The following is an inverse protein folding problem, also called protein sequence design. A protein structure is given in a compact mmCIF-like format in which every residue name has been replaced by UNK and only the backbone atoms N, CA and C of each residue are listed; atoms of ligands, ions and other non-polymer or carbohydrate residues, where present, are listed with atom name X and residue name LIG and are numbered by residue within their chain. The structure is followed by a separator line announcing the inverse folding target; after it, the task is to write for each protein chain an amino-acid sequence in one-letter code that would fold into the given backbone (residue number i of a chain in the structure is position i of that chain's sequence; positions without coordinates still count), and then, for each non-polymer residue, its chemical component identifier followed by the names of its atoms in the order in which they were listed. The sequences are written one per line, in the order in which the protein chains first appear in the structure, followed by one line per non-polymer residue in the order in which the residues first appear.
data_IF_629808541260
#
_entry.id   IF_629808541260
#
_cell.length_a   1.000
_cell.length_b   1.000
_cell.length_c   1.000
_cell.angle_alpha   90.00
_cell.angle_beta   90.00
_cell.angle_gamma   90.00
#
_symmetry.space_group_name_H-M   'P 1'
#
loop_
_entity.id
_entity.type
_entity.pdbx_description
1 polymer ?
#
# COMPACT_ATOMS: atom_id res chain seq x y z
N UNK A 1 31.83 -18.89 -0.94
CA UNK A 1 31.50 -20.40 -0.50
C UNK A 1 31.75 -21.18 -1.95
N UNK A 2 32.46 -22.12 -2.24
CA UNK A 2 32.81 -23.21 -3.47
C UNK A 2 32.11 -24.20 -2.68
N UNK A 3 31.37 -25.02 -3.64
CA UNK A 3 30.10 -26.08 -3.78
C UNK A 3 31.22 -26.62 -4.90
N UNK A 4 31.58 -28.29 -4.26
CA UNK A 4 31.99 -29.04 -5.23
C UNK A 4 30.73 -30.34 -5.70
N UNK A 5 29.70 -29.90 -5.66
CA UNK A 5 28.62 -30.55 -5.67
C UNK A 5 27.39 -29.38 -6.15
N UNK A 6 27.03 -29.13 -6.83
CA UNK A 6 25.83 -28.03 -7.64
C UNK A 6 24.40 -28.97 -8.28
N UNK A 7 23.86 -29.50 -7.34
CA UNK A 7 22.85 -30.30 -8.03
C UNK A 7 21.67 -29.55 -9.05
N UNK A 8 21.12 -29.49 -9.99
CA UNK A 8 20.77 -28.47 -10.71
C UNK A 8 19.27 -29.18 -11.47
N UNK A 9 18.90 -30.40 -11.27
CA UNK A 9 17.77 -31.32 -11.70
C UNK A 9 16.74 -30.49 -11.76
N UNK A 10 16.49 -29.68 -10.32
CA UNK A 10 14.92 -29.30 -10.18
C UNK A 10 15.08 -27.63 -10.48
N UNK A 11 16.05 -27.13 -11.76
CA UNK A 11 16.15 -26.07 -12.60
C UNK A 11 16.25 -26.00 -13.51
N UNK A 12 16.27 -26.85 -14.42
CA UNK A 12 16.61 -27.18 -15.68
C UNK A 12 15.31 -26.52 -16.26
N UNK A 13 14.15 -26.03 -16.22
CA UNK A 13 12.65 -25.60 -16.80
C UNK A 13 11.95 -24.68 -15.56
N UNK A 14 11.28 -24.16 -16.16
CA UNK A 14 10.30 -23.36 -15.48
C UNK A 14 9.39 -23.66 -15.06
N UNK A 15 8.86 -24.78 -15.45
CA UNK A 15 7.78 -25.61 -15.09
C UNK A 15 8.16 -26.46 -14.04
N UNK A 16 9.44 -26.93 -13.87
CA UNK A 16 10.25 -27.95 -12.57
C UNK A 16 10.35 -26.95 -11.36
N UNK A 17 10.96 -25.61 -12.13
CA UNK A 17 11.24 -24.60 -10.92
C UNK A 17 10.24 -24.43 -9.77
N UNK A 18 8.90 -24.05 -10.88
CA UNK A 18 7.36 -24.06 -9.80
C UNK A 18 6.67 -24.60 -9.26
N UNK A 19 7.22 -26.12 -10.05
CA UNK A 19 6.25 -27.33 -9.10
C UNK A 19 7.43 -27.88 -7.72
N UNK A 20 9.15 -27.18 -7.87
CA UNK A 20 9.67 -27.25 -6.49
C UNK A 20 9.74 -25.69 -5.26
N UNK A 21 9.13 -24.86 -5.99
CA UNK A 21 9.17 -23.75 -5.67
C UNK A 21 8.61 -23.91 -3.97
N UNK A 22 9.40 -23.35 -3.09
CA UNK A 22 9.05 -23.85 -1.87
C UNK A 22 8.54 -22.28 -1.29
N UNK A 23 8.72 -21.15 -1.46
CA UNK A 23 8.49 -20.02 -1.70
C UNK A 23 7.60 -19.22 -2.88
N UNK A 24 6.46 -19.01 -2.31
CA UNK A 24 5.23 -18.00 -3.18
C UNK A 24 5.00 -16.51 -2.49
N UNK A 25 5.08 -15.45 -3.90
CA UNK A 25 4.49 -14.69 -3.40
C UNK A 25 3.25 -13.97 -4.79
N UNK A 26 2.11 -13.91 -3.68
CA UNK A 26 0.76 -13.20 -4.33
C UNK A 26 0.71 -12.32 -3.58
N UNK A 27 -0.38 -11.25 -4.83
CA UNK A 27 -0.50 -9.86 -4.23
C UNK A 27 -0.86 -9.55 -2.89
N UNK A 28 -1.69 -10.65 -2.57
CA UNK A 28 -2.60 -10.50 -1.19
C UNK A 28 -1.74 -10.65 -0.08
N UNK A 29 0.00 -10.79 -0.46
CA UNK A 29 1.46 -10.83 0.60
C UNK A 29 1.52 -9.62 0.78
N UNK A 30 0.69 -8.70 -0.14
CA UNK A 30 1.60 -7.33 -0.20
C UNK A 30 0.69 -6.34 0.24
N UNK A 31 1.24 -5.09 1.26
CA UNK A 31 0.88 -4.37 1.99
C UNK A 31 1.23 -3.07 1.08
N UNK A 32 -0.13 -1.91 0.95
CA UNK A 32 0.10 -0.90 -0.58
C UNK A 32 0.08 0.04 0.56
N UNK A 33 1.38 1.32 0.73
CA UNK A 33 1.69 2.36 1.39
C UNK A 33 1.09 3.29 0.60
N UNK A 34 0.17 4.51 1.30
CA UNK A 34 -0.89 5.43 0.29
C UNK A 34 -0.46 6.63 0.90
N UNK A 35 0.33 7.74 0.37
CA UNK A 35 0.21 9.03 1.22
C UNK A 35 -1.19 9.64 0.41
N UNK A 36 -1.84 10.12 1.63
CA UNK A 36 -2.73 10.90 1.15
C UNK A 36 -2.17 12.65 2.00
N UNK A 37 -3.17 13.58 1.56
CA UNK A 37 -3.12 14.91 2.01
C UNK A 37 -4.82 15.72 2.21
N UNK A 38 -5.13 17.05 2.63
CA UNK A 38 -5.95 17.48 2.63
C UNK A 38 -6.34 18.34 1.62
N UNK A 39 -5.22 18.31 0.05
CA UNK A 39 -6.00 18.88 -0.80
C UNK A 39 -6.42 18.55 -1.57
N UNK A 40 -7.23 19.23 -2.72
CA UNK A 40 -7.96 18.58 -3.31
C UNK A 40 -7.53 18.15 -5.00
N UNK A 41 -6.13 18.10 -5.08
CA UNK A 41 -5.65 17.73 -6.27
C UNK A 41 -4.55 16.51 -5.79
N UNK A 42 -3.83 15.80 -6.78
CA UNK A 42 -3.32 14.86 -6.74
C UNK A 42 -1.02 15.47 -6.66
N UNK A 43 -0.59 14.89 -6.02
CA UNK A 43 0.89 15.90 -6.17
C UNK A 43 1.70 14.70 -5.88
N UNK A 44 3.33 14.86 -7.24
CA UNK A 44 4.07 13.67 -7.07
C UNK A 44 4.95 14.36 -6.04
N UNK A 45 5.29 12.61 -5.42
CA UNK A 45 6.37 13.24 -4.39
C UNK A 45 8.00 13.56 -5.02
N UNK A 46 8.57 14.32 -5.17
CA UNK A 46 9.36 14.73 -6.22
C UNK A 46 10.77 13.49 -5.69
N UNK A 47 11.25 13.32 -4.39
CA UNK A 47 12.17 12.21 -4.05
C UNK A 47 11.50 10.76 -4.21
N UNK A 48 10.26 10.44 -4.82
CA UNK A 48 10.09 8.88 -5.55
C UNK A 48 9.59 9.20 -6.55
N UNK A 49 9.74 8.93 -7.93
CA UNK A 49 8.93 9.36 -8.80
C UNK A 49 8.18 8.39 -8.95
N UNK A 50 7.01 8.67 -9.52
CA UNK A 50 5.71 8.00 -9.88
C UNK A 50 4.92 7.59 -8.80
N UNK A 51 5.38 8.45 -7.71
CA UNK A 51 4.44 8.17 -6.36
C UNK A 51 3.80 9.15 -5.88
N UNK A 52 2.30 9.56 -5.16
CA UNK A 52 1.52 10.43 -5.24
C UNK A 52 1.30 10.37 -3.76
N UNK A 53 1.11 11.77 -3.39
CA UNK A 53 -0.12 12.30 -2.35
C UNK A 53 -0.90 12.32 -3.16
N UNK A 54 -2.30 11.53 -2.43
CA UNK A 54 -3.59 11.48 -3.29
C UNK A 54 -4.82 12.41 -2.74
N UNK A 55 -5.74 13.15 -3.31
CA UNK A 55 -6.50 13.53 -2.53
C UNK A 55 -7.84 12.51 -2.24
N UNK A 56 -8.61 13.05 -1.56
CA UNK A 56 -9.72 11.75 -1.30
C UNK A 56 -10.54 11.13 -2.28
N UNK A 57 -10.73 11.76 -3.43
CA UNK A 57 -11.37 10.86 -4.89
C UNK A 57 -10.25 10.26 -5.46
N UNK A 58 -8.63 10.33 -5.65
CA UNK A 58 -7.78 9.85 -5.83
C UNK A 58 -7.67 8.44 -5.37
N UNK A 59 -7.41 8.85 -4.14
CA UNK A 59 -7.26 8.14 -3.02
C UNK A 59 -8.48 6.53 -3.20
N UNK A 60 -9.51 6.95 -3.54
CA UNK A 60 -10.56 5.64 -3.50
C UNK A 60 -10.63 4.88 -4.69
N UNK A 61 -10.08 5.83 -6.04
CA UNK A 61 -9.55 4.94 -7.21
C UNK A 61 -8.83 4.50 -7.43
N UNK A 62 -7.61 4.70 -6.41
CA UNK A 62 -6.14 4.08 -6.44
C UNK A 62 -6.30 2.61 -5.37
N UNK A 63 -7.32 3.07 -4.03
CA UNK A 63 -7.77 1.58 -3.50
C UNK A 63 -8.47 0.45 -4.27
N UNK A 64 -8.87 1.03 -4.69
CA UNK A 64 -9.93 0.26 -6.16
C UNK A 64 -9.44 -0.26 -7.07
N UNK A 65 -8.18 0.46 -7.61
CA UNK A 65 -7.27 -0.23 -8.80
C UNK A 65 -6.58 -1.63 -7.58
N UNK A 66 -6.40 -0.69 -7.12
CA UNK A 66 -5.29 -2.19 -5.74
C UNK A 66 -5.86 -3.36 -5.21
N UNK A 67 -7.39 -3.03 -4.99
CA UNK A 67 -8.07 -4.37 -4.92
C UNK A 67 -8.35 -5.36 -6.01
N UNK A 68 -8.28 -4.49 -7.71
CA UNK A 68 -8.81 -5.22 -8.77
C UNK A 68 -7.38 -6.10 -8.96
N UNK A 69 -6.39 -5.37 -8.62
CA UNK A 69 -4.86 -6.02 -9.27
C UNK A 69 -4.60 -7.38 -7.61
N UNK A 70 -5.92 -7.37 -6.85
CA UNK A 70 -5.63 -8.66 -5.88
C UNK A 70 -4.92 -7.87 -4.31
N UNK A 71 -4.40 -6.95 -4.36
CA UNK A 71 -3.81 -6.10 -2.58
C UNK A 71 -4.98 -6.41 -1.83
N UNK A 72 -5.05 -6.49 -0.59
CA UNK A 72 -6.03 -6.94 0.38
C UNK A 72 -5.67 -6.06 1.50
N UNK A 73 -4.48 -5.24 1.64
CA UNK A 73 -4.02 -4.59 2.71
C UNK A 73 -3.11 -3.29 2.81
N UNK A 74 -3.63 -2.05 2.55
CA UNK A 74 -3.22 -0.62 2.47
C UNK A 74 -2.85 0.06 3.98
N UNK A 75 -1.87 0.91 4.20
CA UNK A 75 -1.87 1.89 5.11
C UNK A 75 -1.39 3.11 4.54
N UNK A 76 -2.32 3.76 5.38
CA UNK A 76 -2.08 5.36 4.94
C UNK A 76 -1.03 6.43 6.08
N UNK A 77 -0.57 7.13 5.00
CA UNK A 77 0.44 7.87 5.28
C UNK A 77 -0.13 9.20 5.28
N UNK A 78 -0.73 10.19 6.61
CA UNK A 78 -1.00 11.05 6.54
C UNK A 78 -0.12 12.40 6.00
N UNK A 79 -0.05 13.17 4.59
CA UNK A 79 0.63 14.31 5.30
C UNK A 79 -0.46 15.78 5.65
N UNK A 80 -0.20 16.01 7.09
CA UNK A 80 -1.28 17.23 7.82
C UNK A 80 -0.48 18.26 8.09
N UNK A 81 -1.04 19.23 8.11
CA UNK A 81 -0.30 20.87 8.18
C UNK A 81 0.42 20.79 9.61
N UNK A 82 2.04 21.62 9.21
CA UNK A 82 2.93 21.37 10.74
C UNK A 82 1.96 22.12 11.93
N UNK A 83 0.71 23.18 11.60
CA UNK A 83 0.44 23.80 12.33
C UNK A 83 -0.41 22.69 13.39
N UNK A 84 -0.54 21.77 13.20
CA UNK A 84 -1.70 20.35 13.33
C UNK A 84 -0.93 19.40 14.25
N UNK A 85 1.02 19.91 14.34
CA UNK A 85 1.58 18.69 14.77
C UNK A 85 2.10 19.08 15.74
N UNK A 86 1.99 18.60 17.03
CA UNK A 86 2.47 18.86 18.41
C UNK A 86 3.28 17.41 18.87
N UNK A 87 3.85 17.73 20.18
CA UNK A 87 4.75 16.81 21.04
C UNK A 87 4.38 15.46 21.11
N UNK A 88 3.00 15.85 21.57
CA UNK A 88 1.88 14.33 22.02
C UNK A 88 1.19 13.81 20.99
N UNK A 89 1.00 14.17 19.47
CA UNK A 89 0.31 14.29 18.97
C UNK A 89 -0.71 14.13 18.68
N UNK A 90 -1.57 15.02 19.49
CA UNK A 90 -2.90 15.35 19.67
C UNK A 90 -3.91 15.14 18.63
N UNK A 91 -3.53 15.27 17.47
CA UNK A 91 -3.94 15.37 16.23
C UNK A 91 -4.58 13.90 15.91
N UNK A 92 -3.90 12.84 16.27
CA UNK A 92 -4.61 12.00 16.20
C UNK A 92 -5.68 11.08 17.19
N UNK A 93 -6.25 11.98 18.27
CA UNK A 93 -7.56 12.07 18.89
C UNK A 93 -8.85 12.42 18.06
N UNK A 94 -8.14 13.51 16.86
CA UNK A 94 -9.35 14.00 16.12
C UNK A 94 -9.94 13.58 15.32
N UNK A 95 -10.98 13.20 15.70
CA UNK A 95 -12.35 12.27 14.82
C UNK A 95 -12.59 12.62 13.48
N UNK A 96 -12.36 14.08 13.07
CA UNK A 96 -12.34 14.89 11.90
C UNK A 96 -11.16 15.06 11.08
N UNK A 97 -10.06 14.16 11.58
CA UNK A 97 -8.79 14.32 11.22
C UNK A 97 -8.72 13.35 9.74
N UNK A 98 -7.81 13.62 8.93
CA UNK A 98 -7.74 13.12 7.77
C UNK A 98 -7.73 11.70 7.89
N UNK A 99 -7.15 10.72 8.60
CA UNK A 99 -7.09 9.14 8.77
C UNK A 99 -8.25 8.72 9.27
N UNK A 100 -9.15 9.33 9.76
CA UNK A 100 -10.26 8.28 10.51
C UNK A 100 -11.48 8.84 9.23
N UNK A 101 -11.12 10.40 8.08
CA UNK A 101 -12.09 10.43 7.55
C UNK A 101 -12.07 10.10 6.32
N UNK A 102 -10.49 9.71 6.07
CA UNK A 102 -10.28 8.63 5.08
C UNK A 102 -10.61 7.52 4.81
N UNK A 103 -10.44 7.09 6.17
CA UNK A 103 -11.22 5.44 6.82
C UNK A 103 -12.68 5.42 6.29
N UNK A 104 -13.41 6.33 6.57
CA UNK A 104 -14.88 6.56 6.15
C UNK A 104 -15.27 6.35 5.12
N UNK A 105 -14.75 6.82 4.54
CA UNK A 105 -14.88 7.13 3.16
C UNK A 105 -14.24 5.82 1.77
N UNK A 106 -13.15 5.06 2.50
CA UNK A 106 -12.50 3.83 1.87
C UNK A 106 -13.08 3.26 2.51
N UNK A 107 -14.61 2.72 3.55
CA UNK A 107 -15.35 1.89 3.74
C UNK A 107 -16.89 1.74 3.23
N UNK A 108 -17.43 2.97 3.78
CA UNK A 108 -18.41 3.32 3.20
C UNK A 108 -18.74 2.78 1.87
N UNK A 109 -17.70 3.52 0.82
CA UNK A 109 -18.26 2.92 -0.71
C UNK A 109 -17.87 1.03 -0.64
N UNK A 110 -17.34 0.78 -0.26
CA UNK A 110 -16.68 -1.14 -0.57
C UNK A 110 -17.72 -1.60 0.71
N UNK A 111 -18.18 -2.03 -0.29
CA UNK A 111 -19.08 -3.74 0.25
C UNK A 111 -17.81 -4.46 1.15
N UNK A 112 -17.05 -4.29 1.14
CA UNK A 112 -15.96 -5.70 1.38
C UNK A 112 -15.06 -5.14 2.62
N UNK A 113 -15.42 -4.10 2.84
CA UNK A 113 -14.61 -3.62 4.38
C UNK A 113 -15.04 -4.47 5.46
N UNK A 114 -13.81 -4.97 6.16
CA UNK A 114 -13.99 -5.81 7.18
C UNK A 114 -13.71 -5.34 8.54
#
# INVERSE_FOLDING_TARGET
MNLIIRPRRLRRTDAIREMVRENHLHPEDLIYPLFIHEKDFQEEISAMPGTYRWDMNGLIKEVARAWELGIRCIVLFPKIDDSLKTEDGSECFNEAGLIPVSYTHLTLPTIYSV
#
